data_IF_703990495832
#
_entry.id   IF_703990495832
#
_cell.length_a   1.000
_cell.length_b   1.000
_cell.length_c   1.000
_cell.angle_alpha   90.00
_cell.angle_beta   90.00
_cell.angle_gamma   90.00
#
_symmetry.space_group_name_H-M   'P 1'
#
loop_
_entity.id
_entity.type
_entity.pdbx_description
1 polymer ?
#
# COMPACT_ATOMS: atom_id res chain seq x y z
N UNK A 1 -30.49 18.35 18.70
CA UNK A 1 -30.75 17.19 17.82
C UNK A 1 -29.10 17.40 16.99
N UNK A 2 -28.40 16.79 17.26
CA UNK A 2 -26.68 16.81 17.19
C UNK A 2 -27.08 16.38 15.61
N UNK A 3 -25.91 16.73 14.58
CA UNK A 3 -26.24 16.06 12.83
C UNK A 3 -25.34 14.53 13.61
N UNK A 4 -26.43 13.85 12.51
CA UNK A 4 -26.18 12.32 12.66
C UNK A 4 -24.94 12.47 11.14
N UNK A 5 -23.45 12.69 12.35
CA UNK A 5 -22.37 12.14 11.26
C UNK A 5 -22.53 10.67 10.67
N UNK A 6 -22.87 10.41 9.61
CA UNK A 6 -22.90 8.93 8.81
C UNK A 6 -20.81 8.86 8.66
N UNK A 7 -20.76 8.07 9.84
CA UNK A 7 -19.41 7.47 10.06
C UNK A 7 -19.01 6.70 8.77
N UNK A 8 -17.95 7.16 7.76
CA UNK A 8 -17.87 6.77 6.53
C UNK A 8 -17.69 4.97 7.29
N UNK A 9 -17.97 3.94 6.31
CA UNK A 9 -18.20 2.77 6.34
C UNK A 9 -16.63 1.97 6.41
N UNK A 10 -15.54 2.67 6.03
CA UNK A 10 -14.35 2.43 6.22
C UNK A 10 -13.53 3.14 7.49
N UNK A 11 -12.00 2.52 8.16
CA UNK A 11 -11.76 3.36 9.09
C UNK A 11 -10.58 3.77 7.79
N UNK A 12 -10.15 4.88 7.66
CA UNK A 12 -8.96 5.28 6.84
C UNK A 12 -7.64 5.33 7.68
N UNK A 13 -6.40 5.01 7.25
CA UNK A 13 -5.43 4.86 7.42
C UNK A 13 -4.05 5.33 6.99
N UNK A 14 -3.61 6.20 7.07
CA UNK A 14 -2.25 6.54 6.78
C UNK A 14 -1.22 5.82 7.45
N UNK A 15 -0.05 5.55 6.05
CA UNK A 15 0.97 4.32 6.70
C UNK A 15 2.27 4.76 6.12
N UNK A 16 2.66 5.89 6.95
CA UNK A 16 4.13 6.04 6.55
C UNK A 16 5.49 5.01 7.05
N UNK A 17 6.08 4.48 5.75
CA UNK A 17 6.63 3.05 5.42
C UNK A 17 8.08 3.60 5.98
N UNK A 18 8.47 5.00 5.86
CA UNK A 18 9.56 5.63 5.95
C UNK A 18 9.72 5.43 7.61
N UNK A 19 9.11 5.47 8.53
CA UNK A 19 8.97 5.71 10.20
C UNK A 19 9.12 4.37 11.06
N UNK A 20 9.25 3.09 10.13
CA UNK A 20 9.30 1.43 10.80
C UNK A 20 8.40 1.45 11.54
N UNK A 21 6.97 1.70 10.79
CA UNK A 21 5.88 1.13 11.49
C UNK A 21 5.97 -0.19 12.03
N UNK A 22 5.43 -0.40 13.46
CA UNK A 22 5.78 -1.97 14.03
C UNK A 22 4.80 -2.86 13.67
N UNK A 23 3.16 -2.23 13.88
CA UNK A 23 1.97 -3.13 13.43
C UNK A 23 0.72 -1.91 12.49
N UNK A 24 0.23 -2.29 11.83
CA UNK A 24 -1.35 -2.07 11.60
C UNK A 24 -2.06 -2.84 12.25
N UNK A 25 -3.06 -1.88 13.26
CA UNK A 25 -4.13 -2.86 14.18
C UNK A 25 -5.55 -2.47 13.07
N UNK A 26 -6.24 -3.82 13.47
CA UNK A 26 -8.22 -3.37 12.83
C UNK A 26 -8.27 -2.42 14.11
N UNK A 27 -9.37 -1.78 13.69
CA UNK A 27 -10.10 -0.49 14.37
C UNK A 27 -11.31 -1.56 15.49
N UNK A 28 -11.16 -1.28 16.82
CA UNK A 28 -12.30 -1.32 17.43
C UNK A 28 -13.33 -2.36 17.36
N UNK A 29 -14.30 -1.34 16.36
CA UNK A 29 -15.62 -1.65 15.76
C UNK A 29 -15.16 -2.36 14.71
N UNK A 30 -14.31 -3.58 14.45
CA UNK A 30 -14.00 -4.28 13.03
C UNK A 30 -14.46 -3.30 12.02
N UNK A 31 -14.70 -2.84 11.59
CA UNK A 31 -14.64 -1.77 10.12
C UNK A 31 -13.48 -2.22 9.70
N UNK A 32 -13.77 -2.47 8.09
CA UNK A 32 -12.51 -2.84 7.30
C UNK A 32 -11.99 -1.57 7.16
N UNK A 33 -10.74 -1.55 6.64
CA UNK A 33 -9.52 -0.45 6.60
C UNK A 33 -9.06 -0.14 5.12
N UNK A 34 -9.20 1.27 5.12
CA UNK A 34 -8.76 1.91 3.64
C UNK A 34 -7.16 2.24 3.89
N UNK A 35 -6.20 1.78 3.39
CA UNK A 35 -4.46 2.03 4.04
C UNK A 35 -3.91 2.99 2.46
N UNK A 36 -3.39 3.74 3.05
CA UNK A 36 -2.49 4.73 2.28
C UNK A 36 -1.33 4.50 2.79
N UNK A 37 -0.19 4.20 1.63
CA UNK A 37 1.05 4.02 2.49
C UNK A 37 1.72 4.80 1.63
N UNK A 38 2.67 5.30 2.41
CA UNK A 38 3.78 6.68 1.94
C UNK A 38 4.75 5.72 2.38
N UNK A 39 5.94 6.57 1.74
CA UNK A 39 7.01 6.84 2.14
C UNK A 39 8.00 8.12 1.98
N UNK A 40 7.81 8.82 3.22
CA UNK A 40 7.99 10.03 3.86
C UNK A 40 6.85 11.22 2.26
N UNK A 41 7.23 12.01 1.10
CA UNK A 41 6.19 12.65 0.59
C UNK A 41 5.38 11.73 -0.52
N UNK A 42 5.98 10.68 -0.54
CA UNK A 42 6.08 9.71 -1.70
C UNK A 42 4.31 8.63 -1.57
N UNK A 43 3.41 9.02 -2.37
CA UNK A 43 2.50 7.77 -2.32
C UNK A 43 3.06 6.85 -3.21
N UNK A 44 3.09 5.69 -2.27
CA UNK A 44 3.25 4.54 -2.99
C UNK A 44 1.72 3.39 -3.48
N UNK A 45 0.83 4.17 -3.05
CA UNK A 45 -0.41 3.12 -3.03
C UNK A 45 -1.14 2.94 -2.08
N UNK A 46 -2.35 2.22 -2.06
CA UNK A 46 -3.35 2.21 -1.71
C UNK A 46 -3.83 0.32 -1.08
N UNK A 47 -4.15 -0.36 -0.42
CA UNK A 47 -4.52 -1.04 0.05
C UNK A 47 -6.00 -1.39 0.73
N UNK A 48 -6.57 -2.17 0.75
CA UNK A 48 -7.89 -1.92 1.50
C UNK A 48 -7.78 -4.07 2.27
N UNK A 49 -8.18 -3.85 3.57
CA UNK A 49 -7.98 -4.62 4.60
C UNK A 49 -9.26 -4.92 5.17
N UNK A 50 -10.09 -6.21 5.54
CA UNK A 50 -11.12 -6.71 5.84
C UNK A 50 -10.89 -6.93 7.70
N UNK A 51 -11.80 -7.00 8.09
CA UNK A 51 -11.39 -7.15 9.38
C UNK A 51 -10.59 -8.27 10.05
N UNK A 52 -10.98 -9.22 9.34
CA UNK A 52 -9.77 -10.40 9.55
C UNK A 52 -8.15 -10.51 8.99
N UNK A 53 -8.02 -8.96 8.58
CA UNK A 53 -6.59 -9.25 7.44
C UNK A 53 -5.50 -8.56 8.44
N UNK A 54 -6.47 -7.80 9.19
CA UNK A 54 -5.43 -7.13 10.60
C UNK A 54 -5.38 -7.90 11.90
N UNK A 55 -3.99 -7.83 12.66
CA UNK A 55 -3.15 -7.32 12.19
C UNK A 55 -1.96 -7.36 11.54
N UNK A 56 -1.72 -6.64 10.67
CA UNK A 56 -0.43 -6.70 9.71
C UNK A 56 0.39 -6.14 10.61
N UNK A 57 1.66 -7.31 10.51
CA UNK A 57 3.23 -6.81 11.35
C UNK A 57 4.05 -5.88 10.22
N UNK A 58 5.16 -5.90 11.13
CA UNK A 58 6.12 -5.05 10.25
C UNK A 58 6.50 -6.21 8.79
N UNK A 59 6.74 -7.08 9.14
CA UNK A 59 7.09 -7.97 7.92
C UNK A 59 6.07 -8.02 7.01
N UNK A 60 4.84 -7.97 6.79
CA UNK A 60 3.62 -7.50 6.29
C UNK A 60 3.51 -6.37 5.61
N UNK A 61 3.75 -5.23 6.73
CA UNK A 61 3.77 -3.75 5.98
C UNK A 61 5.23 -3.80 5.17
N UNK A 62 6.28 -4.33 5.44
CA UNK A 62 7.68 -4.90 4.51
C UNK A 62 7.47 -5.08 3.19
N UNK A 63 6.86 -6.36 3.07
CA UNK A 63 6.44 -6.72 2.16
C UNK A 63 5.56 -6.28 0.99
N UNK A 64 4.50 -5.37 1.72
CA UNK A 64 3.72 -4.90 1.03
C UNK A 64 3.94 -3.54 0.67
N UNK A 65 5.05 -3.10 1.38
CA UNK A 65 5.91 -1.63 0.65
C UNK A 65 6.50 -2.16 -0.33
N UNK A 66 7.46 -2.97 -0.44
CA UNK A 66 8.61 -3.14 -1.14
C UNK A 66 7.22 -3.62 -2.76
N UNK A 67 6.40 -4.43 -2.60
CA UNK A 67 5.11 -4.55 -3.76
C UNK A 67 4.37 -3.49 -4.34
N UNK A 68 4.63 -2.32 -3.73
CA UNK A 68 3.79 -0.86 -3.85
C UNK A 68 4.84 -0.32 -4.44
N UNK A 69 6.08 -0.38 -4.12
CA UNK A 69 7.11 0.68 -4.53
C UNK A 69 7.56 0.21 -6.17
N UNK A 70 7.65 -1.16 -5.93
CA UNK A 70 7.98 -1.90 -7.28
C UNK A 70 7.02 -1.76 -8.47
N UNK A 71 5.43 -1.30 -7.88
CA UNK A 71 4.56 -0.94 -9.07
C UNK A 71 4.71 0.65 -9.47
N UNK A 72 5.19 1.52 -8.35
CA UNK A 72 5.21 2.83 -9.06
C UNK A 72 6.60 3.07 -9.97
N UNK A 73 7.85 1.88 -9.66
CA UNK A 73 8.97 1.93 -10.23
C UNK A 73 8.63 1.79 -11.68
N UNK A 74 7.94 0.44 -11.80
CA UNK A 74 7.15 -0.01 -13.58
C UNK A 74 6.80 1.04 -14.30
N UNK A 75 5.46 1.32 -13.74
CA UNK A 75 4.88 2.73 -14.06
C UNK A 75 5.99 4.01 -14.39
N UNK A 76 6.77 4.75 -13.59
CA UNK A 76 7.51 5.20 -14.32
C UNK A 76 8.75 5.14 -15.10
N UNK A 77 9.22 3.68 -15.14
CA UNK A 77 10.24 3.14 -15.91
C UNK A 77 9.04 3.49 -17.89
N UNK A 78 8.01 2.39 -17.48
CA UNK A 78 6.97 2.88 -18.89
C UNK A 78 6.81 4.24 -19.52
N UNK A 79 6.53 5.31 -18.52
CA UNK A 79 5.98 6.36 -18.53
C UNK A 79 7.36 7.15 -19.14
N UNK A 80 8.47 6.55 -18.96
CA UNK A 80 9.70 7.14 -19.84
C UNK A 80 10.49 6.79 -20.75
N UNK A 81 9.72 5.54 -21.04
CA UNK A 81 9.70 4.53 -22.58
C UNK A 81 11.05 3.86 -22.52
N UNK A 82 10.88 3.52 -21.05
CA UNK A 82 11.77 2.22 -20.37
C UNK A 82 11.95 1.30 -21.72
N UNK A 83 13.70 0.33 -21.50
CA UNK A 83 13.89 -0.47 -22.82
C UNK A 83 12.92 -1.89 -22.44
N UNK A 84 12.84 -2.46 -22.96
CA UNK A 84 12.49 -4.01 -22.99
C UNK A 84 13.40 -4.52 -22.02
N UNK A 85 13.03 -4.77 -20.87
CA UNK A 85 13.46 -5.79 -20.12
C UNK A 85 13.74 -7.29 -20.55
N UNK A 86 15.17 -7.78 -20.78
CA UNK A 86 15.40 -8.62 -21.00
C UNK A 86 14.35 -9.67 -20.56
N UNK A 87 14.55 -10.92 -20.95
CA UNK A 87 13.73 -12.24 -20.38
C UNK A 87 14.79 -12.42 -18.75
N UNK A 88 14.58 -13.05 -18.02
CA UNK A 88 15.47 -13.75 -16.99
C UNK A 88 16.38 -14.44 -17.29
N UNK A 89 16.45 -15.02 -18.92
CA UNK A 89 17.47 -15.88 -19.62
C UNK A 89 18.58 -14.92 -20.16
N UNK A 90 17.92 -13.60 -20.61
CA UNK A 90 19.13 -12.65 -20.99
C UNK A 90 18.95 -12.42 -22.82
N UNK A 91 18.11 -12.91 -22.93
CA UNK A 91 17.14 -12.82 -24.24
C UNK A 91 16.32 -11.45 -24.35
N UNK A 92 16.53 -10.87 -25.67
CA UNK A 92 14.97 -9.91 -26.04
C UNK A 92 14.39 -10.67 -26.82
N UNK A 93 13.36 -9.75 -26.20
CA UNK A 93 11.85 -10.55 -26.53
C UNK A 93 11.81 -9.59 -28.58
N UNK A 94 10.63 -10.62 -29.17
CA UNK A 94 11.00 -9.50 -30.54
C UNK A 94 9.79 -8.62 -30.60
#
# INVERSE_FOLDING_TARGET
MSPNRTEAPWAIRHVDLSHRPQTLSAPPDGRPVYAVFWWRELILGVRTFAGGELPANRADLDAIGAGLAAQVLATRIEALGGPALPAADGTPLP
#
